data_IF_918075608989
#
_entry.id   IF_918075608989
#
_cell.length_a   1.000
_cell.length_b   1.000
_cell.length_c   1.000
_cell.angle_alpha   90.00
_cell.angle_beta   90.00
_cell.angle_gamma   90.00
#
_symmetry.space_group_name_H-M   'P 1'
#
loop_
_entity.id
_entity.type
_entity.pdbx_description
1 polymer ?
#
# COMPACT_ATOMS: atom_id res chain seq x y z
N UNK A 1 18.06 -8.65 -2.09
CA UNK A 1 17.53 -8.49 -0.77
C UNK A 1 17.52 -7.51 -0.23
N UNK A 2 16.37 -6.87 -0.21
CA UNK A 2 15.97 -5.32 0.05
C UNK A 2 16.22 -5.40 1.90
N UNK A 3 16.91 -4.33 2.03
CA UNK A 3 17.76 -3.86 3.30
C UNK A 3 16.55 -2.76 4.38
N UNK A 4 15.01 -3.34 5.21
CA UNK A 4 14.29 -3.30 5.54
C UNK A 4 15.28 -3.38 7.13
N UNK A 5 16.65 -3.35 7.01
CA UNK A 5 17.35 -3.61 8.58
C UNK A 5 17.91 -2.60 9.57
N UNK A 6 18.04 -1.59 8.41
CA UNK A 6 18.00 -0.07 8.97
C UNK A 6 16.84 0.45 9.80
N UNK A 7 16.51 0.20 10.77
CA UNK A 7 15.36 0.02 11.56
C UNK A 7 15.60 1.58 12.20
N UNK A 8 15.28 2.19 11.72
CA UNK A 8 14.58 3.88 12.58
C UNK A 8 13.98 3.52 13.75
N UNK A 9 14.40 3.78 14.79
CA UNK A 9 13.41 3.76 16.10
C UNK A 9 12.06 3.92 16.09
N UNK A 10 10.98 2.55 16.24
CA UNK A 10 10.07 2.37 15.81
C UNK A 10 9.62 3.41 17.14
N UNK A 11 8.41 4.82 16.60
CA UNK A 11 7.57 6.04 17.38
C UNK A 11 6.78 5.18 17.64
N UNK A 12 6.48 4.63 19.27
CA UNK A 12 5.42 4.25 19.89
C UNK A 12 4.60 5.74 20.09
N UNK A 13 3.05 5.97 19.72
CA UNK A 13 2.66 6.78 20.30
C UNK A 13 2.28 8.13 19.06
N UNK A 14 2.57 7.87 17.93
CA UNK A 14 2.78 8.87 16.98
C UNK A 14 1.70 8.70 16.07
N UNK A 15 0.37 7.66 16.51
CA UNK A 15 -0.57 7.44 15.54
C UNK A 15 -1.64 8.87 15.71
N UNK A 16 -2.29 9.16 14.51
CA UNK A 16 -3.00 10.17 14.49
C UNK A 16 -4.79 9.23 14.19
N UNK A 17 -5.42 8.88 14.37
CA UNK A 17 -6.57 8.66 13.79
C UNK A 17 -7.66 9.96 13.26
N UNK A 18 -7.96 9.83 11.94
CA UNK A 18 -8.96 11.14 11.37
C UNK A 18 -9.71 9.93 10.50
N UNK A 19 -11.01 10.97 10.74
CA UNK A 19 -12.07 10.66 9.78
C UNK A 19 -12.15 11.56 8.58
N UNK A 20 -11.65 10.48 7.71
CA UNK A 20 -11.91 11.16 5.77
C UNK A 20 -12.15 10.12 5.29
N UNK A 21 -12.26 11.04 4.08
CA UNK A 21 -11.73 9.93 2.59
C UNK A 21 -10.33 9.56 2.79
N UNK A 22 -9.88 8.12 2.92
CA UNK A 22 -8.08 7.66 2.99
C UNK A 22 -7.86 8.43 1.05
N UNK A 23 -8.91 8.26 -0.11
CA UNK A 23 -8.45 8.98 -0.92
C UNK A 23 -8.21 10.39 -1.32
N UNK A 24 -8.68 11.00 -0.81
CA UNK A 24 -8.81 12.74 -0.49
C UNK A 24 -7.73 13.25 0.61
N UNK A 25 -6.72 12.32 1.02
CA UNK A 25 -5.40 13.26 1.77
C UNK A 25 -4.33 13.32 0.79
N UNK A 26 -3.48 14.56 1.26
CA UNK A 26 -2.49 15.25 1.21
C UNK A 26 -1.53 14.09 -0.17
N UNK A 27 -1.65 14.31 -0.80
CA UNK A 27 -0.41 13.71 -2.03
C UNK A 27 1.27 14.05 -1.75
N UNK A 28 2.09 13.94 -0.31
CA UNK A 28 3.11 13.82 -0.19
C UNK A 28 2.79 12.84 0.97
N UNK A 29 1.93 12.04 1.15
CA UNK A 29 1.73 11.00 2.22
C UNK A 29 1.91 9.34 1.02
N UNK A 30 1.81 8.27 1.89
CA UNK A 30 2.02 6.63 1.14
C UNK A 30 0.90 6.14 1.95
N UNK A 31 -0.18 5.62 1.22
CA UNK A 31 -0.58 4.76 1.48
C UNK A 31 -0.62 2.95 1.73
N UNK A 32 -1.04 2.30 2.69
CA UNK A 32 -1.18 1.09 2.50
C UNK A 32 -2.28 0.17 2.53
N UNK A 33 -2.41 -0.92 2.37
CA UNK A 33 -3.74 -1.75 2.99
C UNK A 33 -2.81 -2.76 2.55
N UNK A 34 -3.23 -4.27 3.12
CA UNK A 34 -3.37 -5.66 3.01
C UNK A 34 -4.44 -6.31 1.89
N UNK A 35 -3.39 -7.05 0.63
CA UNK A 35 -3.61 -8.16 -0.78
C UNK A 35 -3.40 -9.24 -0.18
N UNK A 36 -4.83 -10.28 -0.88
CA UNK A 36 -3.99 -11.70 -1.35
C UNK A 36 -3.15 -11.48 -2.29
N UNK A 37 -2.55 -12.80 -1.81
CA UNK A 37 -1.14 -12.85 -2.98
C UNK A 37 -1.50 -12.81 -4.60
N UNK A 38 -2.64 -13.07 -4.88
CA UNK A 38 -3.46 -13.23 -6.38
C UNK A 38 -3.46 -11.73 -6.66
N UNK A 39 -3.57 -10.62 -5.72
CA UNK A 39 -3.88 -9.22 -6.41
C UNK A 39 -5.19 -9.48 -7.08
N UNK A 40 -6.35 -10.28 -6.60
CA UNK A 40 -7.88 -10.03 -6.83
C UNK A 40 -8.34 -9.11 -5.63
N UNK A 41 -8.26 -7.89 -6.14
CA UNK A 41 -8.64 -6.66 -5.63
C UNK A 41 -10.46 -6.46 -6.03
N UNK A 42 -11.01 -7.29 -5.56
CA UNK A 42 -12.49 -6.88 -6.41
C UNK A 42 -13.62 -6.50 -5.68
N UNK A 43 -13.21 -6.36 -4.23
CA UNK A 43 -13.98 -5.76 -3.22
C UNK A 43 -13.65 -4.25 -2.43
N UNK A 44 -14.46 -3.85 -1.76
CA UNK A 44 -14.15 -2.91 -1.09
C UNK A 44 -13.04 -2.22 -0.80
N UNK A 45 -12.35 -1.79 -0.16
CA UNK A 45 -11.13 -0.79 0.15
C UNK A 45 -10.34 -1.18 -1.03
N UNK A 46 -9.86 -2.97 -0.85
CA UNK A 46 -9.02 -3.20 -1.96
C UNK A 46 -9.56 -2.88 -3.86
N UNK A 47 -10.79 -2.73 -3.77
CA UNK A 47 -11.73 -2.16 -5.54
C UNK A 47 -11.60 -0.90 -5.20
N UNK A 48 -11.39 0.11 -4.27
CA UNK A 48 -11.12 1.30 -4.48
C UNK A 48 -9.76 1.79 -4.58
N UNK A 49 -8.23 0.63 -4.32
CA UNK A 49 -7.30 1.08 -4.98
C UNK A 49 -7.08 0.66 -6.26
N UNK A 50 -7.58 -0.50 -6.24
CA UNK A 50 -7.71 -1.03 -7.81
C UNK A 50 -8.39 0.23 -8.66
N UNK A 51 -9.27 1.04 -8.49
CA UNK A 51 -10.17 1.98 -9.64
C UNK A 51 -9.00 3.55 -9.44
N UNK A 52 -8.46 3.34 -8.11
CA UNK A 52 -7.80 4.65 -7.85
C UNK A 52 -6.67 4.54 -8.73
N UNK A 53 -5.38 3.13 -8.29
CA UNK A 53 -4.67 3.15 -8.97
C UNK A 53 -4.39 2.28 -10.39
N UNK A 54 -4.64 1.89 -10.45
CA UNK A 54 -5.00 0.63 -11.68
C UNK A 54 -3.86 0.08 -11.85
N UNK A 55 -2.49 -0.01 -11.07
CA UNK A 55 -1.53 -0.40 -11.94
C UNK A 55 -1.11 -2.06 -11.39
N UNK A 56 -1.46 -2.75 -11.80
CA UNK A 56 -2.17 -4.24 -11.27
C UNK A 56 -0.44 -5.04 -11.98
N UNK A 57 0.08 -4.75 -12.93
CA UNK A 57 0.74 -5.59 -13.51
C UNK A 57 2.54 -5.04 -13.11
N UNK A 58 2.69 -4.14 -12.54
CA UNK A 58 3.71 -3.48 -11.89
C UNK A 58 3.97 -4.17 -10.84
N UNK A 59 3.05 -4.42 -10.01
CA UNK A 59 2.93 -5.33 -8.81
C UNK A 59 3.21 -6.53 -8.95
N UNK A 60 2.37 -7.50 -10.04
CA UNK A 60 3.03 -8.69 -10.54
C UNK A 60 4.19 -8.93 -10.84
N UNK A 61 4.52 -7.83 -11.35
CA UNK A 61 6.21 -7.90 -12.19
C UNK A 61 6.90 -7.57 -10.55
N UNK A 62 6.44 -7.30 -9.39
CA UNK A 62 7.39 -7.28 -8.00
C UNK A 62 7.13 -9.18 -7.55
N UNK A 63 6.42 -10.54 -8.39
CA UNK A 63 6.50 -11.78 -7.57
C UNK A 63 6.14 -11.39 -6.56
N UNK A 64 4.87 -11.17 -5.99
CA UNK A 64 3.72 -11.62 -4.80
C UNK A 64 4.01 -12.74 -4.01
N UNK A 65 4.44 -12.41 -2.68
CA UNK A 65 4.26 -13.57 -1.72
C UNK A 65 3.66 -13.49 -0.22
N UNK A 66 3.18 -14.11 0.28
CA UNK A 66 2.32 -13.36 1.48
C UNK A 66 3.54 -13.17 2.19
N UNK A 67 3.78 -12.27 3.23
CA UNK A 67 4.90 -12.00 3.76
C UNK A 67 5.72 -10.58 3.70
N UNK A 68 4.96 -10.17 1.65
CA UNK A 68 6.10 -9.58 1.12
C UNK A 68 4.99 -7.83 1.02
N UNK A 69 5.88 -6.84 1.12
CA UNK A 69 5.48 -5.52 0.62
C UNK A 69 5.79 -5.35 -0.63
N UNK A 70 4.52 -5.02 -1.13
CA UNK A 70 4.96 -4.65 -3.31
C UNK A 70 4.92 -3.05 -2.85
N UNK A 71 5.46 -2.31 -3.71
CA UNK A 71 5.12 -0.90 -3.53
C UNK A 71 4.92 -0.46 -5.24
N UNK A 72 4.20 0.81 -5.05
CA UNK A 72 4.01 1.53 -6.60
C UNK A 72 4.41 2.45 -6.25
N UNK A 73 5.59 3.01 -7.37
CA UNK A 73 6.60 4.48 -6.85
C UNK A 73 5.52 5.72 -7.74
N UNK A 74 5.00 5.25 -8.19
CA UNK A 74 4.03 6.64 -8.93
C UNK A 74 2.54 5.79 -9.36
N UNK A 75 1.66 5.40 -8.34
CA UNK A 75 0.46 5.27 -8.91
C UNK A 75 0.01 6.99 -9.55
N UNK A 76 -0.98 6.95 -10.23
CA UNK A 76 -1.62 8.01 -11.41
C UNK A 76 -1.82 9.18 -10.49
#
# INVERSE_FOLDING_TARGET
MSNYAERKSVRFGVNTEVQLDLFNIPGNVSTAHCVVQDLEMTKEISYAFYKKFGILDELKNQQPKVGKVLRLENGP
#
